data_IF_118525664967
#
_entry.id   IF_118525664967
#
_cell.length_a   1.000
_cell.length_b   1.000
_cell.length_c   1.000
_cell.angle_alpha   90.00
_cell.angle_beta   90.00
_cell.angle_gamma   90.00
#
_symmetry.space_group_name_H-M   'P 1'
#
loop_
_entity.id
_entity.type
_entity.pdbx_description
1 polymer ?
#
# COMPACT_ATOMS: atom_id res chain seq x y z
N UNK A 1 -33.76 -21.63 15.59
CA UNK A 1 -33.64 -21.92 13.88
C UNK A 1 -32.10 -22.06 13.69
N UNK A 2 -31.26 -23.18 14.26
CA UNK A 2 -29.64 -23.41 14.12
C UNK A 2 -29.10 -23.70 12.90
N UNK A 3 -28.59 -22.51 12.06
CA UNK A 3 -27.97 -22.48 10.78
C UNK A 3 -26.27 -23.61 11.08
N UNK A 4 -26.86 -24.72 10.23
CA UNK A 4 -26.09 -26.32 10.01
C UNK A 4 -24.52 -25.45 10.07
N UNK A 5 -23.63 -25.87 10.71
CA UNK A 5 -21.99 -25.66 10.96
C UNK A 5 -21.50 -25.06 9.57
N UNK A 6 -21.42 -26.32 8.45
CA UNK A 6 -21.09 -26.10 6.87
C UNK A 6 -21.46 -24.10 6.54
N UNK A 7 -22.69 -23.88 6.82
CA UNK A 7 -23.11 -22.63 6.08
C UNK A 7 -22.22 -21.36 7.28
N UNK A 8 -22.34 -21.65 8.37
CA UNK A 8 -21.88 -20.54 8.80
C UNK A 8 -20.32 -20.39 8.89
N UNK A 9 -19.72 -21.69 8.29
CA UNK A 9 -17.94 -21.47 8.05
C UNK A 9 -17.45 -21.06 6.80
N UNK A 10 -18.89 -21.06 5.60
CA UNK A 10 -18.19 -20.67 4.19
C UNK A 10 -18.77 -19.20 4.52
N UNK A 11 -19.53 -18.69 5.42
CA UNK A 11 -19.78 -17.09 5.10
C UNK A 11 -18.69 -16.53 6.22
N UNK A 12 -18.18 -17.53 7.30
CA UNK A 12 -16.89 -16.92 7.76
C UNK A 12 -15.62 -16.62 7.11
N UNK A 13 -15.67 -17.83 6.14
CA UNK A 13 -14.34 -17.99 4.92
C UNK A 13 -14.26 -16.59 3.83
N UNK A 14 -15.59 -16.24 3.40
CA UNK A 14 -16.06 -15.41 2.47
C UNK A 14 -15.85 -14.26 3.29
N UNK A 15 -16.22 -13.65 4.66
CA UNK A 15 -15.61 -12.57 5.26
C UNK A 15 -14.19 -12.11 5.01
N UNK A 16 -13.26 -12.95 4.76
CA UNK A 16 -11.88 -12.82 4.32
C UNK A 16 -11.84 -11.86 3.15
N UNK A 17 -12.80 -12.27 2.22
CA UNK A 17 -12.41 -12.27 0.66
C UNK A 17 -12.23 -10.90 0.78
N UNK A 18 -11.10 -10.51 0.28
CA UNK A 18 -11.67 -8.54 -0.56
C UNK A 18 -12.41 -9.04 -1.95
N UNK A 19 -13.82 -8.83 -1.91
CA UNK A 19 -14.37 -8.58 -3.70
C UNK A 19 -13.62 -7.94 -4.61
N UNK A 20 -13.71 -8.97 -6.16
CA UNK A 20 -12.57 -8.63 -7.10
C UNK A 20 -12.23 -7.19 -7.35
N UNK A 21 -13.70 -6.55 -7.25
CA UNK A 21 -13.54 -5.31 -7.32
C UNK A 21 -12.61 -4.38 -6.28
N UNK A 22 -12.94 -4.82 -5.21
CA UNK A 22 -12.17 -4.08 -3.94
C UNK A 22 -10.42 -4.55 -4.42
N UNK A 23 -9.88 -5.60 -4.98
CA UNK A 23 -8.62 -5.84 -4.59
C UNK A 23 -8.14 -5.55 -6.27
N UNK A 24 -9.10 -5.20 -6.81
CA UNK A 24 -8.88 -4.38 -8.24
C UNK A 24 -8.42 -2.98 -8.13
N UNK A 25 -9.16 -2.22 -7.30
CA UNK A 25 -9.35 -1.05 -6.62
C UNK A 25 -7.50 -0.94 -5.75
N UNK A 26 -7.32 -1.93 -5.09
CA UNK A 26 -6.09 -1.44 -4.21
C UNK A 26 -4.54 -1.67 -4.98
N UNK A 27 -5.01 -2.50 -5.60
CA UNK A 27 -3.57 -3.07 -6.84
C UNK A 27 -3.45 -1.99 -7.83
N UNK A 28 -4.50 -1.58 -8.22
CA UNK A 28 -4.65 -0.13 -9.16
C UNK A 28 -3.97 0.78 -8.61
N UNK A 29 -4.19 1.36 -7.64
CA UNK A 29 -3.80 2.67 -6.53
C UNK A 29 -2.28 2.27 -6.18
N UNK A 30 -2.35 1.04 -5.78
CA UNK A 30 -0.74 0.75 -5.54
C UNK A 30 0.14 0.80 -7.00
N UNK A 31 -0.82 0.86 -8.22
CA UNK A 31 0.65 0.46 -9.42
C UNK A 31 0.51 2.22 -9.42
N UNK A 32 -0.51 3.07 -9.69
CA UNK A 32 -0.38 4.33 -10.24
C UNK A 32 0.70 4.83 -9.26
N UNK A 33 0.78 4.60 -7.45
CA UNK A 33 1.59 5.59 -6.90
C UNK A 33 3.16 4.75 -7.31
N UNK A 34 3.24 3.77 -7.44
CA UNK A 34 4.58 2.81 -7.67
C UNK A 34 4.90 3.78 -9.01
N UNK A 35 4.30 3.76 -9.94
CA UNK A 35 4.57 4.50 -11.23
C UNK A 35 5.15 5.83 -11.42
N UNK A 36 4.56 6.58 -10.82
CA UNK A 36 4.81 7.72 -10.46
C UNK A 36 5.92 8.49 -9.86
N UNK A 37 5.59 7.67 -8.89
CA UNK A 37 7.02 7.84 -7.80
C UNK A 37 8.17 7.16 -8.68
N UNK A 38 8.31 5.86 -9.34
CA UNK A 38 9.32 5.79 -10.38
C UNK A 38 9.83 7.10 -11.47
N UNK A 39 8.81 7.31 -12.08
CA UNK A 39 8.71 8.61 -13.09
C UNK A 39 9.33 9.67 -12.13
N UNK A 40 9.21 9.64 -11.16
CA UNK A 40 9.63 11.01 -10.42
C UNK A 40 11.11 10.92 -9.89
N UNK A 41 11.48 9.93 -9.32
CA UNK A 41 12.77 9.42 -9.37
C UNK A 41 13.99 9.16 -10.59
N UNK A 42 13.11 8.91 -11.16
CA UNK A 42 14.04 8.80 -12.94
C UNK A 42 14.65 9.92 -13.52
N UNK A 43 13.37 11.32 -12.82
CA UNK A 43 13.54 12.36 -13.54
C UNK A 43 14.58 13.58 -12.58
N UNK A 44 14.13 13.38 -11.75
CA UNK A 44 14.81 13.84 -10.23
C UNK A 44 16.32 13.70 -10.29
N UNK A 45 16.75 12.15 -10.63
CA UNK A 45 18.41 11.72 -10.19
C UNK A 45 18.75 11.95 -11.91
N UNK A 46 18.28 11.97 -12.89
CA UNK A 46 18.80 12.21 -14.63
C UNK A 46 18.87 13.64 -14.47
N UNK A 47 17.73 14.71 -13.59
CA UNK A 47 18.07 16.44 -13.92
C UNK A 47 18.61 16.95 -14.94
N UNK A 48 18.21 16.46 -16.40
CA UNK A 48 18.72 17.04 -17.59
C UNK A 48 18.22 18.41 -18.04
N UNK A 49 17.02 19.27 -17.16
CA UNK A 49 16.62 20.51 -17.41
C UNK A 49 16.01 20.79 -18.46
N UNK A 50 15.28 19.85 -18.90
CA UNK A 50 14.59 19.07 -20.38
C UNK A 50 13.03 20.20 -19.59
N UNK A 51 12.10 21.06 -20.47
CA UNK A 51 10.74 20.94 -20.45
C UNK A 51 9.56 19.56 -20.15
N UNK A 52 10.17 18.26 -20.96
CA UNK A 52 9.81 17.22 -20.84
C UNK A 52 9.62 16.96 -19.79
N UNK A 53 11.19 16.82 -18.48
CA UNK A 53 11.54 16.43 -17.20
C UNK A 53 10.42 17.26 -16.50
N UNK A 54 10.42 18.22 -16.80
CA UNK A 54 9.63 19.25 -15.79
C UNK A 54 8.32 19.25 -16.17
N UNK A 55 7.68 18.42 -16.90
CA UNK A 55 6.12 18.20 -17.34
C UNK A 55 6.58 17.17 -16.81
N UNK A 56 6.90 15.61 -16.72
CA UNK A 56 6.87 14.38 -15.80
C UNK A 56 7.00 14.56 -14.37
N UNK A 57 7.88 15.37 -13.86
CA UNK A 57 7.68 15.69 -12.22
C UNK A 57 6.86 16.85 -11.89
N UNK A 58 6.53 17.10 -12.78
CA UNK A 58 5.03 18.00 -12.31
C UNK A 58 3.30 16.86 -12.60
N UNK A 59 3.66 16.40 -13.43
CA UNK A 59 2.21 15.37 -13.50
C UNK A 59 2.39 13.75 -12.75
N UNK A 60 3.65 13.86 -12.54
CA UNK A 60 4.23 12.48 -11.68
C UNK A 60 3.56 13.21 -10.19
N UNK A 61 3.90 13.92 -9.99
CA UNK A 61 3.25 14.95 -8.00
C UNK A 61 1.95 14.58 -7.87
N UNK A 62 1.07 15.19 -9.30
CA UNK A 62 -0.33 15.58 -9.27
C UNK A 62 -1.26 14.05 -8.77
N UNK A 63 -0.49 13.07 -9.95
CA UNK A 63 -1.14 11.89 -9.90
C UNK A 63 -0.78 10.63 -8.66
N UNK A 64 0.41 11.04 -8.37
CA UNK A 64 0.86 10.16 -7.10
C UNK A 64 -0.36 10.95 -5.58
N UNK A 65 0.21 12.37 -5.29
CA UNK A 65 -1.31 12.38 -4.36
C UNK A 65 -2.41 12.02 -4.68
N UNK A 66 -2.88 12.53 -5.80
CA UNK A 66 -4.43 11.78 -5.82
C UNK A 66 -4.51 10.16 -5.86
N UNK A 67 -3.30 9.54 -5.86
CA UNK A 67 -3.48 8.33 -5.26
C UNK A 67 -3.16 7.89 -4.30
N UNK A 68 -2.79 8.59 -3.78
CA UNK A 68 -1.96 8.55 -2.18
C UNK A 68 -3.56 8.56 -1.26
N UNK A 69 -4.36 9.51 -1.85
CA UNK A 69 -5.52 10.22 -1.27
C UNK A 69 -6.47 9.00 -1.20
N UNK A 70 -6.47 8.19 -2.82
CA UNK A 70 -7.51 7.12 -2.82
C UNK A 70 -6.73 5.93 -2.01
N UNK A 71 -5.59 5.59 -2.16
CA UNK A 71 -4.88 4.41 -1.02
C UNK A 71 -5.28 4.79 0.72
N UNK A 72 -4.97 5.91 0.70
CA UNK A 72 -5.14 5.88 2.30
C UNK A 72 -6.96 5.09 2.61
N UNK A 73 -7.94 6.64 1.60
CA UNK A 73 -9.47 5.95 1.80
C UNK A 73 -9.55 3.77 1.70
N UNK A 74 -8.81 3.69 1.00
CA UNK A 74 -9.03 1.91 0.74
C UNK A 74 -8.36 1.42 1.62
N UNK A 75 -7.08 1.87 2.18
CA UNK A 75 -6.60 1.30 3.48
C UNK A 75 -7.59 1.55 4.99
N UNK A 76 -8.18 2.69 4.73
CA UNK A 76 -9.15 2.56 5.89
C UNK A 76 -10.25 1.44 5.86
N UNK A 77 -10.95 1.51 3.97
CA UNK A 77 -12.06 0.44 4.29
C UNK A 77 -11.58 -1.04 4.35
N UNK A 78 -10.46 -1.14 4.64
CA UNK A 78 -10.10 -2.67 4.60
C UNK A 78 -9.57 -3.20 5.87
N UNK A 79 -9.75 -1.89 6.96
CA UNK A 79 -9.31 -2.17 8.30
C UNK A 79 -10.04 -3.41 8.82
N UNK A 80 -11.31 -3.03 9.07
CA UNK A 80 -12.07 -4.14 9.55
C UNK A 80 -12.28 -5.03 9.06
N UNK A 81 -12.56 -5.77 7.65
CA UNK A 81 -12.78 -6.71 6.74
C UNK A 81 -11.60 -7.57 6.53
N UNK A 82 -10.87 -7.13 6.31
CA UNK A 82 -9.42 -7.66 6.48
C UNK A 82 -8.38 -7.76 6.89
N UNK A 83 -7.75 -6.41 7.72
CA UNK A 83 -6.67 -6.06 8.75
C UNK A 83 -6.99 -6.77 9.92
N UNK A 84 -8.13 -6.08 10.46
CA UNK A 84 -8.63 -6.38 12.03
C UNK A 84 -8.75 -8.13 12.23
N UNK A 85 -9.90 -8.50 11.09
CA UNK A 85 -10.18 -10.11 11.12
C UNK A 85 -8.64 -10.44 10.91
N UNK A 86 -7.82 -10.52 9.95
CA UNK A 86 -6.69 -10.72 9.57
C UNK A 86 -5.84 -11.18 11.17
N UNK A 87 -5.47 -10.04 11.94
CA UNK A 87 -5.03 -10.23 13.23
C UNK A 87 -5.77 -10.48 14.40
N UNK A 88 -7.18 -10.38 14.57
CA UNK A 88 -7.77 -11.41 15.06
C UNK A 88 -7.60 -13.17 14.95
N UNK A 89 -7.67 -13.23 13.71
CA UNK A 89 -7.28 -15.12 13.82
C UNK A 89 -5.83 -15.18 13.49
N UNK A 90 -4.78 -14.35 13.75
CA UNK A 90 -3.19 -15.14 13.83
C UNK A 90 -2.89 -15.26 12.24
N UNK A 91 -3.85 -14.69 11.53
CA UNK A 91 -3.17 -15.27 9.96
C UNK A 91 -2.31 -13.89 9.23
N UNK A 92 -1.11 -15.00 8.77
CA UNK A 92 -0.04 -13.70 7.61
C UNK A 92 -0.05 -12.17 8.88
N UNK A 93 0.13 -12.30 9.98
CA UNK A 93 0.60 -11.22 10.82
C UNK A 93 1.66 -10.54 10.70
N UNK A 94 2.95 -11.06 10.45
CA UNK A 94 4.14 -11.06 10.37
C UNK A 94 4.07 -10.42 9.28
N UNK A 95 3.77 -10.78 7.98
CA UNK A 95 3.51 -10.03 6.56
C UNK A 95 2.77 -8.82 6.38
N UNK A 96 1.64 -8.70 6.86
CA UNK A 96 0.80 -7.71 7.14
C UNK A 96 1.06 -6.51 8.10
N UNK A 97 1.98 -7.01 9.10
CA UNK A 97 2.37 -5.42 10.03
C UNK A 97 3.31 -5.22 9.39
N UNK A 98 4.32 -5.80 8.59
CA UNK A 98 5.70 -5.20 7.94
C UNK A 98 4.74 -4.16 6.84
N UNK A 99 3.78 -5.06 5.99
CA UNK A 99 3.52 -3.68 4.73
C UNK A 99 2.67 -2.75 5.68
N UNK A 100 1.72 -2.51 6.84
CA UNK A 100 1.46 -1.72 7.42
C UNK A 100 1.95 -0.62 8.11
N UNK A 101 3.30 -1.41 8.75
CA UNK A 101 4.13 -0.62 9.27
C UNK A 101 4.92 0.29 7.68
N UNK A 102 5.25 -0.06 6.69
CA UNK A 102 5.72 0.55 6.00
C UNK A 102 4.59 1.73 5.24
N UNK A 103 3.53 1.20 4.91
CA UNK A 103 2.72 2.18 4.57
C UNK A 103 2.18 3.21 5.80
N UNK A 104 2.39 2.87 6.93
CA UNK A 104 2.89 3.98 7.93
C UNK A 104 3.71 5.04 7.62
N UNK A 105 4.78 4.55 7.49
CA UNK A 105 6.27 5.41 7.16
C UNK A 105 5.92 6.29 6.01
N UNK A 106 5.24 5.77 5.15
CA UNK A 106 4.93 5.96 3.28
C UNK A 106 4.42 7.38 3.99
N UNK A 107 2.97 7.03 4.66
CA UNK A 107 2.19 8.53 5.30
C UNK A 107 2.88 9.45 6.10
N UNK A 108 3.51 9.25 6.72
CA UNK A 108 4.40 10.20 7.74
C UNK A 108 4.99 11.11 7.11
N UNK A 109 6.20 10.23 6.05
CA UNK A 109 6.89 11.01 5.07
C UNK A 109 6.86 11.92 4.19
N UNK A 110 5.63 11.56 3.71
CA UNK A 110 4.81 12.06 2.42
C UNK A 110 4.42 13.38 3.10
N UNK A 111 3.54 13.20 4.33
CA UNK A 111 3.63 14.51 5.06
C UNK A 111 4.19 15.49 5.34
N UNK A 112 5.38 14.73 5.80
CA UNK A 112 6.52 15.25 6.36
C UNK A 112 7.52 16.31 4.77
N UNK A 113 7.54 15.58 3.76
CA UNK A 113 8.03 16.62 2.62
C UNK A 113 6.65 17.76 2.36
N UNK A 114 5.89 17.59 2.43
CA UNK A 114 4.70 18.91 2.63
C UNK A 114 5.13 19.60 3.30
N UNK A 115 5.25 19.50 4.51
CA UNK A 115 4.60 20.19 5.90
C UNK A 115 6.12 20.55 6.71
N UNK A 116 6.91 19.82 6.93
CA UNK A 116 8.03 20.39 7.53
C UNK A 116 9.26 20.63 6.72
N UNK A 117 9.64 22.30 7.66
CA UNK A 117 10.14 22.74 7.30
C UNK A 117 11.60 21.94 8.20
N UNK A 118 12.54 22.44 7.08
CA UNK A 118 14.39 22.23 8.10
C UNK A 118 15.22 21.19 6.84
N UNK A 119 16.24 21.46 6.84
CA UNK A 119 16.66 20.76 5.83
C UNK A 119 16.95 19.04 6.00
N UNK A 120 17.79 19.04 6.91
CA UNK A 120 18.19 17.80 7.35
C UNK A 120 16.59 16.48 7.85
N UNK A 121 15.54 17.16 8.34
CA UNK A 121 14.25 16.21 8.24
C UNK A 121 13.65 15.98 7.02
N UNK A 122 13.70 17.21 6.18
CA UNK A 122 12.88 17.22 4.70
C UNK A 122 14.09 16.14 3.81
N UNK A 123 15.32 16.02 3.81
CA UNK A 123 16.20 14.82 3.30
C UNK A 123 16.18 13.78 3.46
N UNK A 124 15.89 13.29 4.94
CA UNK A 124 15.72 12.24 5.93
C UNK A 124 14.32 11.70 5.22
N UNK A 125 13.30 12.57 5.54
CA UNK A 125 12.07 12.34 4.94
C UNK A 125 11.81 11.55 3.36
N UNK A 126 12.65 12.49 2.83
CA UNK A 126 12.64 12.18 1.36
C UNK A 126 13.56 10.56 1.18
N UNK A 127 14.76 10.45 1.48
CA UNK A 127 15.16 9.15 1.55
C UNK A 127 14.39 8.09 2.21
N UNK A 128 13.79 8.50 3.36
CA UNK A 128 12.82 7.23 4.17
C UNK A 128 11.53 6.90 3.23
N UNK A 129 11.03 7.99 2.64
CA UNK A 129 9.85 7.49 1.70
C UNK A 129 10.21 7.10 0.44
N UNK A 130 11.21 7.06 -0.53
CA UNK A 130 11.37 6.34 -1.56
C UNK A 130 12.17 4.95 -1.52
N UNK A 131 12.70 4.81 -0.58
CA UNK A 131 13.35 3.56 0.28
C UNK A 131 11.79 2.40 0.54
N UNK A 132 11.14 3.26 1.56
CA UNK A 132 9.89 2.30 2.18
C UNK A 132 9.22 2.17 0.50
N UNK A 133 9.02 2.55 -0.23
CA UNK A 133 8.03 2.71 -1.35
C UNK A 133 8.39 1.70 -1.76
N UNK A 134 9.72 1.46 -2.42
CA UNK A 134 10.90 0.34 -3.19
C UNK A 134 10.63 -0.93 -2.13
N UNK A 135 10.47 -0.82 -1.11
CA UNK A 135 10.44 -1.85 -0.20
C UNK A 135 8.75 -2.37 0.25
N UNK A 136 7.93 -1.73 0.07
CA UNK A 136 6.65 -1.83 0.04
C UNK A 136 6.28 -2.52 -0.95
N UNK A 137 7.16 -2.47 -2.65
CA UNK A 137 6.90 -3.38 -3.03
C UNK A 137 7.06 -5.19 -3.08
N UNK A 138 7.81 -5.92 -2.40
CA UNK A 138 8.44 -6.64 -1.96
C UNK A 138 8.03 -7.14 -0.94
N UNK A 139 7.78 -6.06 0.33
CA UNK A 139 6.79 -6.62 1.17
C UNK A 139 5.04 -6.77 0.64
N UNK A 140 4.55 -5.97 -0.09
CA UNK A 140 3.19 -6.55 -0.83
C UNK A 140 3.17 -8.17 -1.58
N UNK A 141 4.28 -8.11 -2.13
CA UNK A 141 4.27 -9.63 -2.92
C UNK A 141 4.78 -10.48 -1.60
N UNK A 142 5.43 -10.50 -0.87
CA UNK A 142 5.66 -11.56 0.41
C UNK A 142 4.16 -11.48 1.23
N UNK A 143 3.23 -10.37 0.98
CA UNK A 143 2.20 -10.65 2.13
C UNK A 143 1.33 -11.56 0.97
N UNK A 144 1.31 -11.16 -0.38
CA UNK A 144 -0.13 -12.26 -1.23
C UNK A 144 0.54 -13.47 -0.87
N UNK A 145 1.97 -13.73 -1.34
CA UNK A 145 1.89 -15.28 -1.88
C UNK A 145 2.13 -16.10 -0.20
N UNK A 146 2.42 -15.46 1.12
CA UNK A 146 2.24 -16.37 2.49
C UNK A 146 0.70 -16.10 2.58
N UNK A 147 0.09 -15.24 1.94
CA UNK A 147 -1.43 -15.29 2.27
C UNK A 147 -2.22 -16.04 1.43
N UNK A 148 -1.53 -16.52 -0.16
CA UNK A 148 -1.84 -17.83 -0.49
C UNK A 148 -1.52 -18.93 -0.19
N UNK A 149 0.33 -19.38 0.48
CA UNK A 149 0.73 -20.18 0.66
C UNK A 149 -0.23 -20.95 2.20
N UNK A 150 -0.13 -20.05 2.88
CA UNK A 150 -1.24 -20.13 4.27
C UNK A 150 -3.06 -20.70 4.29
N UNK A 151 -3.41 -20.61 2.97
CA UNK A 151 -4.81 -20.85 2.13
C UNK A 151 -4.78 -22.47 1.65
N UNK A 152 -3.67 -22.97 0.93
CA UNK A 152 -3.33 -23.98 0.71
C UNK A 152 -3.27 -25.14 1.61
N UNK A 153 -2.83 -24.89 2.79
CA UNK A 153 -2.51 -25.61 3.94
C UNK A 153 -3.70 -26.08 4.65
N UNK A 154 -5.44 -25.42 4.50
CA UNK A 154 -6.14 -25.46 5.22
C UNK A 154 -7.38 -25.89 4.59
N UNK A 155 -6.79 -26.05 3.21
CA UNK A 155 -8.81 -26.27 2.30
C UNK A 155 -7.58 -27.48 2.19
#
# INVERSE_FOLDING_TARGET
>A
MTVPPRLSFHLRESAFRLSARRRWLVYGAFAVLLATGLAWLAMHFSDDGSEVGTLVLAWSMKLHGAAAMAALYLFGMLWGPHIRNAWMRKRNRVAGALLGSLSLILVATGYALYYVNGQLLRESAEYLHWSAGLLSCVALWVHIAVGRRKRKVIV
#
